data_IF_736252329216
#
_entry.id   IF_736252329216
#
_cell.length_a   1.000
_cell.length_b   1.000
_cell.length_c   1.000
_cell.angle_alpha   90.00
_cell.angle_beta   90.00
_cell.angle_gamma   90.00
#
_symmetry.space_group_name_H-M   'P 1'
#
loop_
_entity.id
_entity.type
_entity.pdbx_description
1 polymer ?
#
# COMPACT_ATOMS: atom_id res chain seq x y z
N UNK A 1 -3.48 -33.43 -3.41
CA UNK A 1 -3.70 -34.58 -2.90
C UNK A 1 -4.75 -34.54 -1.37
N UNK A 2 -5.87 -33.68 -1.41
CA UNK A 2 -6.47 -33.61 -0.04
C UNK A 2 -7.38 -34.54 0.21
N UNK A 3 -6.78 -35.62 1.32
CA UNK A 3 -7.88 -36.45 2.17
C UNK A 3 -8.71 -35.81 2.96
N UNK A 4 -10.41 -36.15 2.51
CA UNK A 4 -11.25 -35.73 2.95
C UNK A 4 -11.46 -36.64 4.09
N UNK A 5 -11.41 -36.69 5.67
CA UNK A 5 -12.25 -37.43 6.26
C UNK A 5 -13.35 -37.24 6.80
N UNK A 6 -14.17 -37.98 6.41
CA UNK A 6 -15.95 -38.03 7.14
C UNK A 6 -15.68 -38.98 8.26
N UNK A 7 -16.39 -38.70 9.44
CA UNK A 7 -16.15 -39.39 10.68
C UNK A 7 -17.56 -39.45 10.90
N UNK A 8 -17.62 -41.59 10.79
CA UNK A 8 -18.89 -42.11 10.98
C UNK A 8 -18.75 -42.66 12.08
N UNK A 9 -19.91 -42.59 13.25
CA UNK A 9 -19.55 -43.24 14.78
C UNK A 9 -18.96 -44.12 15.46
N UNK A 10 -18.67 -45.31 14.40
CA UNK A 10 -18.03 -46.35 14.71
C UNK A 10 -16.33 -46.56 14.13
N UNK A 11 -16.21 -45.75 14.69
CA UNK A 11 -14.16 -45.58 14.62
C UNK A 11 -13.77 -46.18 13.70
N UNK A 12 -13.64 -46.59 12.21
CA UNK A 12 -13.16 -46.53 11.04
C UNK A 12 -12.91 -45.40 10.04
N UNK A 13 -11.30 -45.28 9.73
CA UNK A 13 -11.37 -44.37 8.86
C UNK A 13 -11.13 -44.56 7.64
N UNK A 14 -11.87 -44.54 6.77
CA UNK A 14 -11.43 -45.62 5.22
C UNK A 14 -10.88 -43.90 4.69
N UNK A 15 -10.00 -44.71 3.67
CA UNK A 15 -8.99 -44.07 2.99
C UNK A 15 -9.52 -43.61 1.06
N UNK A 16 -10.42 -44.32 0.70
CA UNK A 16 -11.29 -44.37 -0.12
C UNK A 16 -12.99 -44.62 0.04
N UNK A 17 -13.72 -43.74 -1.29
CA UNK A 17 -14.88 -44.24 -1.39
C UNK A 17 -15.26 -45.95 -1.65
N UNK A 18 -14.16 -46.66 -2.08
CA UNK A 18 -13.81 -47.70 -2.75
C UNK A 18 -13.97 -48.79 -1.22
N UNK A 19 -13.36 -48.25 -0.18
CA UNK A 19 -13.08 -48.74 0.91
C UNK A 19 -14.84 -48.87 1.94
N UNK A 20 -15.38 -47.58 1.66
CA UNK A 20 -16.16 -47.55 2.25
C UNK A 20 -17.63 -48.58 1.89
N UNK A 21 -17.41 -48.55 0.20
CA UNK A 21 -18.47 -49.44 -0.47
C UNK A 21 -18.19 -51.07 -0.34
N UNK A 22 -17.42 -51.39 -0.03
CA UNK A 22 -16.86 -52.68 0.85
C UNK A 22 -17.23 -53.27 2.08
N UNK A 23 -17.16 -52.09 2.44
CA UNK A 23 -18.05 -52.50 4.68
C UNK A 23 -19.59 -53.05 4.40
N UNK A 24 -20.03 -51.75 3.40
CA UNK A 24 -21.30 -51.98 3.35
C UNK A 24 -22.23 -53.11 2.37
N UNK A 25 -21.43 -53.74 1.89
CA UNK A 25 -21.81 -54.73 0.77
C UNK A 25 -21.27 -56.16 1.89
N UNK A 26 -20.84 -55.94 3.14
CA UNK A 26 -20.26 -57.16 3.64
C UNK A 26 -21.77 -57.33 4.99
N UNK A 27 -22.00 -56.18 5.15
CA UNK A 27 -23.18 -56.28 6.48
C UNK A 27 -24.55 -56.53 5.72
N UNK A 28 -24.86 -57.21 4.43
CA UNK A 28 -26.38 -56.96 4.13
C UNK A 28 -26.06 -58.85 3.24
N UNK A 29 -26.26 -59.36 4.48
CA UNK A 29 -26.62 -61.07 3.93
C UNK A 29 -27.50 -61.27 2.74
N UNK A 30 -27.23 -61.58 1.67
CA UNK A 30 -28.38 -61.46 0.55
C UNK A 30 -28.16 -62.94 0.80
N UNK A 31 -29.02 -63.80 0.53
CA UNK A 31 -29.11 -64.84 0.02
C UNK A 31 -30.42 -64.61 -0.76
N UNK A 32 -29.94 -65.18 -2.48
CA UNK A 32 -30.02 -65.82 -3.61
C UNK A 32 -31.50 -64.79 -4.10
N UNK A 33 -31.10 -63.78 -5.19
CA UNK A 33 -32.18 -63.53 -5.83
C UNK A 33 -32.14 -62.44 -6.75
N UNK A 34 -31.33 -61.93 -7.96
CA UNK A 34 -31.55 -61.00 -8.84
C UNK A 34 -30.16 -60.27 -8.70
N UNK A 35 -29.07 -60.83 -8.67
CA UNK A 35 -28.07 -60.01 -8.67
C UNK A 35 -27.57 -59.14 -9.96
N UNK A 36 -28.23 -59.12 -10.54
CA UNK A 36 -28.39 -57.84 -11.90
C UNK A 36 -29.09 -56.72 -11.01
N UNK A 37 -30.03 -56.81 -10.85
CA UNK A 37 -30.74 -55.93 -10.26
C UNK A 37 -29.90 -54.77 -8.98
N UNK A 38 -29.37 -55.57 -8.07
CA UNK A 38 -28.37 -54.68 -7.38
C UNK A 38 -27.31 -54.30 -7.63
N UNK A 39 -26.41 -54.56 -8.80
CA UNK A 39 -25.86 -54.21 -9.51
C UNK A 39 -25.83 -52.84 -9.87
N UNK A 40 -27.01 -53.01 -10.87
CA UNK A 40 -27.55 -51.47 -11.70
C UNK A 40 -27.65 -50.48 -10.02
N UNK A 41 -28.45 -50.63 -8.97
CA UNK A 41 -28.54 -50.28 -8.37
C UNK A 41 -27.43 -49.47 -7.48
N UNK A 42 -26.09 -50.14 -7.23
CA UNK A 42 -25.23 -49.54 -6.84
C UNK A 42 -24.55 -48.48 -7.76
N UNK A 43 -24.64 -49.11 -8.58
CA UNK A 43 -23.97 -48.30 -10.04
C UNK A 43 -24.32 -47.05 -10.02
N UNK A 44 -25.94 -46.72 -10.64
CA UNK A 44 -26.60 -45.26 -10.07
C UNK A 44 -26.04 -44.60 -8.82
N UNK A 45 -25.90 -45.63 -7.55
CA UNK A 45 -25.31 -44.55 -6.05
C UNK A 45 -24.00 -44.57 -6.09
N UNK A 46 -23.31 -45.33 -6.94
CA UNK A 46 -21.73 -44.63 -6.95
C UNK A 46 -21.66 -43.06 -8.74
N UNK A 47 -22.45 -43.41 -9.45
CA UNK A 47 -22.22 -41.99 -10.13
C UNK A 47 -23.18 -40.98 -9.20
N UNK A 48 -24.09 -41.19 -8.86
CA UNK A 48 -24.82 -39.69 -7.95
C UNK A 48 -23.73 -39.19 -6.58
N UNK A 49 -23.27 -40.48 -6.33
CA UNK A 49 -21.97 -40.03 -5.20
C UNK A 49 -21.13 -39.49 -5.56
N UNK A 50 -20.27 -39.86 -6.48
CA UNK A 50 -19.02 -39.16 -7.71
C UNK A 50 -20.03 -37.33 -8.48
N UNK A 51 -20.87 -37.68 -8.72
CA UNK A 51 -21.43 -36.08 -9.18
C UNK A 51 -21.82 -35.38 -8.29
N UNK A 52 -22.04 -35.81 -6.81
CA UNK A 52 -22.56 -34.90 -5.71
C UNK A 52 -20.34 -34.34 -4.97
N UNK A 53 -19.48 -35.46 -5.08
CA UNK A 53 -18.56 -35.12 -4.59
C UNK A 53 -18.16 -34.10 -6.10
N UNK A 54 -18.23 -33.91 -7.01
CA UNK A 54 -17.57 -33.37 -8.20
C UNK A 54 -18.48 -31.57 -7.73
N UNK A 55 -19.61 -31.81 -7.31
CA UNK A 55 -20.36 -30.46 -6.85
C UNK A 55 -19.93 -29.77 -5.71
N UNK A 56 -19.47 -30.12 -4.65
CA UNK A 56 -18.69 -29.95 -3.93
C UNK A 56 -17.00 -29.10 -3.87
N UNK A 57 -16.42 -30.08 -4.93
CA UNK A 57 -15.04 -28.79 -5.04
C UNK A 57 -15.35 -27.68 -6.36
N UNK A 58 -16.40 -27.22 -6.56
CA UNK A 58 -16.98 -26.21 -7.38
C UNK A 58 -17.88 -25.23 -6.35
N UNK A 59 -17.73 -25.53 -5.55
CA UNK A 59 -18.74 -24.58 -4.11
C UNK A 59 -17.83 -23.11 -4.60
N UNK A 60 -18.11 -21.89 -4.94
CA UNK A 60 -17.68 -20.70 -5.21
C UNK A 60 -16.74 -20.30 -3.85
N UNK A 61 -15.99 -20.19 -3.39
CA UNK A 61 -15.33 -20.13 -2.33
C UNK A 61 -15.48 -18.41 -2.25
N UNK A 62 -16.30 -18.10 -1.03
CA UNK A 62 -17.07 -17.05 -0.90
C UNK A 62 -16.07 -16.41 -0.05
N UNK A 63 -15.12 -14.99 -1.16
CA UNK A 63 -13.94 -14.75 -0.63
C UNK A 63 -15.13 -13.42 0.27
N UNK A 64 -14.83 -13.51 1.72
CA UNK A 64 -15.19 -12.50 2.44
C UNK A 64 -14.71 -10.84 2.26
N UNK A 65 -15.22 -10.24 1.93
CA UNK A 65 -14.96 -8.99 1.90
C UNK A 65 -13.83 -8.41 2.96
N UNK A 66 -13.11 -8.31 2.84
CA UNK A 66 -12.32 -7.29 4.38
C UNK A 66 -12.01 -6.33 4.14
N UNK A 67 -11.40 -5.76 5.07
CA UNK A 67 -11.11 -3.96 5.12
C UNK A 67 -9.67 -3.98 5.34
N UNK A 68 -8.96 -3.64 4.37
CA UNK A 68 -7.25 -3.23 4.79
C UNK A 68 -6.88 -2.08 5.46
N UNK A 69 -6.64 -1.34 6.66
CA UNK A 69 -6.42 0.20 7.35
C UNK A 69 -4.97 0.75 6.78
N UNK A 70 -4.69 1.27 5.69
CA UNK A 70 -3.35 1.79 5.00
C UNK A 70 -3.13 3.44 5.74
N UNK A 71 -1.81 3.37 6.65
CA UNK A 71 -1.73 4.15 7.06
C UNK A 71 -0.32 4.93 6.18
N UNK A 72 -0.57 6.18 5.50
CA UNK A 72 0.05 6.77 4.58
C UNK A 72 0.47 7.82 4.55
N UNK A 73 1.77 9.00 3.49
CA UNK A 73 2.08 9.73 3.73
C UNK A 73 1.23 10.68 3.06
N UNK A 74 0.85 11.71 3.04
CA UNK A 74 -0.36 12.64 3.07
C UNK A 74 0.33 13.07 1.13
N UNK A 75 1.56 12.89 1.16
CA UNK A 75 2.22 13.13 -0.47
C UNK A 75 1.05 11.81 -1.37
N UNK A 76 0.68 10.54 -0.94
CA UNK A 76 0.18 9.84 -1.68
C UNK A 76 -1.26 9.77 -1.23
N UNK A 77 -2.06 10.43 -1.13
CA UNK A 77 -3.32 10.11 -0.11
C UNK A 77 -4.25 10.24 -1.64
N UNK A 78 -3.70 11.11 -2.81
CA UNK A 78 -4.54 10.98 -3.91
C UNK A 78 -4.39 9.86 -4.67
N UNK A 79 -3.25 9.31 -4.85
CA UNK A 79 -2.50 8.05 -5.92
C UNK A 79 -3.34 6.90 -4.99
N UNK A 80 -3.08 6.59 -4.14
CA UNK A 80 -3.88 5.39 -2.83
C UNK A 80 -5.06 5.58 -3.07
N UNK A 81 -5.98 6.78 -2.95
CA UNK A 81 -7.39 6.53 -3.38
C UNK A 81 -7.65 6.14 -4.60
N UNK A 82 -7.00 6.39 -5.61
CA UNK A 82 -7.25 5.50 -6.90
C UNK A 82 -6.65 4.15 -6.71
N UNK A 83 -5.58 4.00 -6.56
CA UNK A 83 -5.20 2.54 -5.96
C UNK A 83 -6.14 1.85 -4.98
N UNK A 84 -6.80 2.24 -3.92
CA UNK A 84 -7.74 1.25 -3.27
C UNK A 84 -9.00 1.16 -4.09
N UNK A 85 -9.28 2.25 -4.89
CA UNK A 85 -10.87 1.70 -5.71
C UNK A 85 -10.60 0.55 -6.70
N UNK A 86 -9.34 0.41 -6.98
CA UNK A 86 -8.88 -0.28 -8.54
C UNK A 86 -8.63 -1.69 -7.75
N UNK A 87 -8.28 -1.54 -6.27
CA UNK A 87 -8.31 -2.65 -5.62
C UNK A 87 -9.31 -3.61 -5.44
N UNK A 88 -10.52 -2.55 -4.92
CA UNK A 88 -11.42 -2.94 -4.22
C UNK A 88 -12.26 -3.42 -5.70
N UNK A 89 -12.18 -3.20 -6.97
CA UNK A 89 -12.80 -3.86 -7.73
C UNK A 89 -12.44 -5.00 -8.33
N UNK A 90 -11.34 -5.17 -7.81
CA UNK A 90 -10.25 -6.56 -8.53
C UNK A 90 -10.68 -7.60 -7.62
N UNK A 91 -10.27 -7.09 -5.97
CA UNK A 91 -10.64 -8.18 -4.96
C UNK A 91 -11.36 -8.13 -4.29
N UNK A 92 -12.84 -7.18 -4.21
CA UNK A 92 -14.04 -7.08 -3.56
C UNK A 92 -13.37 -6.46 -2.29
N UNK A 93 -11.94 -6.35 -1.43
CA UNK A 93 -11.90 -5.63 -0.49
C UNK A 93 -11.97 -4.01 -0.48
N UNK A 94 -11.72 -4.42 0.56
CA UNK A 94 -11.86 -2.18 0.83
C UNK A 94 -10.74 -1.43 1.73
N UNK A 95 -10.45 -0.48 1.00
CA UNK A 95 -9.13 0.47 1.62
C UNK A 95 -9.74 1.52 2.34
N UNK A 96 -9.19 1.23 3.70
CA UNK A 96 -9.65 2.35 5.06
C UNK A 96 -8.14 3.28 5.02
N UNK A 97 -7.98 4.65 3.94
CA UNK A 97 -6.97 5.41 4.04
C UNK A 97 -7.05 6.67 5.01
N UNK A 98 -5.75 6.40 6.05
CA UNK A 98 -5.46 7.45 7.31
C UNK A 98 -4.41 7.83 6.06
N UNK A 99 -4.19 9.92 6.42
CA UNK A 99 -3.18 10.04 5.93
C UNK A 99 -2.60 11.23 7.04
N UNK A 100 -1.50 11.47 7.24
CA UNK A 100 -0.73 12.13 8.15
C UNK A 100 1.17 12.56 7.56
N UNK A 101 2.02 12.77 7.87
CA UNK A 101 2.80 13.22 7.98
C UNK A 101 3.47 11.65 8.56
N UNK A 102 4.54 11.11 7.79
CA UNK A 102 5.13 10.08 7.77
C UNK A 102 5.28 9.50 9.60
N UNK A 103 6.05 10.84 10.05
CA UNK A 103 6.63 10.41 10.98
C UNK A 103 5.57 10.34 12.46
N UNK A 104 4.26 11.14 12.20
CA UNK A 104 3.08 11.17 13.05
C UNK A 104 2.30 9.86 12.83
N UNK A 105 2.31 9.27 11.76
CA UNK A 105 1.73 7.74 11.34
C UNK A 105 2.47 6.93 12.31
N UNK A 106 4.21 6.99 12.36
CA UNK A 106 5.15 5.84 12.67
C UNK A 106 4.64 5.55 13.89
N UNK A 107 5.14 7.17 14.84
CA UNK A 107 4.36 7.08 15.72
C UNK A 107 3.01 6.43 16.55
N UNK A 108 1.96 7.28 15.97
CA UNK A 108 0.75 6.81 15.94
C UNK A 108 0.52 4.66 16.08
N UNK A 109 1.37 3.99 14.77
CA UNK A 109 1.42 2.97 14.76
C UNK A 109 2.16 2.32 16.19
N UNK A 110 3.34 2.82 16.41
CA UNK A 110 3.89 2.62 17.65
C UNK A 110 3.24 2.57 19.22
N UNK A 111 2.18 3.51 18.81
CA UNK A 111 1.47 3.39 20.29
C UNK A 111 0.18 2.51 19.82
N UNK A 112 0.69 1.89 18.99
CA UNK A 112 -1.08 0.54 18.72
C UNK A 112 -1.62 1.06 17.95
N UNK A 113 -1.88 2.32 17.27
CA UNK A 113 -2.96 2.14 15.97
C UNK A 113 -3.20 1.42 15.03
N UNK A 114 -4.28 0.57 14.66
CA UNK A 114 -4.94 -0.27 14.25
C UNK A 114 -4.15 -0.41 12.54
N UNK A 115 -2.94 -0.19 12.17
CA UNK A 115 -2.72 -0.29 10.75
C UNK A 115 -1.94 -1.41 10.29
N UNK A 116 -2.94 -1.81 9.20
CA UNK A 116 -2.15 -3.12 7.91
C UNK A 116 -1.03 -2.62 7.76
N UNK A 117 -1.15 -1.69 7.04
CA UNK A 117 0.26 -1.12 5.83
C UNK A 117 0.03 0.13 6.32
N UNK A 118 1.80 0.57 6.20
CA UNK A 118 2.30 1.83 6.63
C UNK A 118 3.02 2.10 5.00
N UNK A 119 2.42 2.92 4.35
CA UNK A 119 3.58 3.99 3.48
C UNK A 119 4.14 5.25 4.11
N UNK A 120 5.64 4.88 4.19
CA UNK A 120 6.44 6.16 4.56
C UNK A 120 6.84 7.08 3.14
N UNK A 121 6.60 8.24 3.38
CA UNK A 121 7.60 9.29 2.16
C UNK A 121 9.13 9.41 2.38
N UNK A 122 9.72 8.48 3.09
CA UNK A 122 11.37 8.28 3.57
C UNK A 122 11.46 6.54 4.17
N UNK A 123 12.40 6.02 3.65
CA UNK A 123 13.03 4.91 4.27
C UNK A 123 13.60 5.00 5.89
N UNK A 124 13.21 6.08 6.52
CA UNK A 124 14.06 6.15 7.97
C UNK A 124 12.87 5.76 8.93
N UNK A 125 11.66 6.43 8.39
CA UNK A 125 10.29 6.03 9.13
C UNK A 125 9.75 4.64 9.04
N UNK A 126 9.71 3.64 8.05
CA UNK A 126 9.85 1.92 7.92
C UNK A 126 10.76 1.52 8.96
N UNK A 127 12.54 2.17 9.16
CA UNK A 127 13.50 1.35 9.86
C UNK A 127 13.16 1.57 11.37
N UNK A 128 12.49 3.09 11.50
CA UNK A 128 12.49 3.41 12.85
C UNK A 128 11.22 1.82 13.75
N UNK A 129 10.45 1.65 12.62
CA UNK A 129 9.24 1.00 13.05
C UNK A 129 9.80 -0.48 13.15
N UNK A 130 10.70 -0.80 12.48
CA UNK A 130 11.34 -2.25 11.93
C UNK A 130 12.06 -2.42 13.41
N UNK A 131 13.29 -1.29 13.37
CA UNK A 131 13.87 -1.40 14.84
C UNK A 131 13.16 -1.93 15.94
N UNK A 132 11.75 -1.28 16.55
CA UNK A 132 11.36 -1.55 17.28
C UNK A 132 10.00 -2.72 17.38
N UNK A 133 10.75 -3.23 16.26
CA UNK A 133 10.25 -5.12 15.97
C UNK A 133 8.79 -5.05 15.41
N UNK A 134 7.99 -3.71 14.77
CA UNK A 134 6.84 -3.37 14.38
C UNK A 134 6.78 -4.04 12.98
N UNK A 135 5.91 -4.95 12.22
CA UNK A 135 5.41 -5.00 10.80
C UNK A 135 6.46 -5.99 10.37
N UNK A 136 5.83 -6.70 9.42
CA UNK A 136 6.47 -8.10 9.05
C UNK A 136 7.79 -8.34 8.55
N UNK A 137 8.60 -9.26 9.22
CA UNK A 137 9.68 -9.58 8.51
C UNK A 137 10.25 -9.78 6.45
N UNK A 138 10.31 -9.01 6.16
CA UNK A 138 10.83 -9.05 4.25
C UNK A 138 9.77 -8.37 3.72
N UNK A 139 8.62 -7.84 4.62
CA UNK A 139 7.61 -7.40 3.89
C UNK A 139 7.72 -5.85 3.21
N UNK A 140 8.83 -5.16 3.38
CA UNK A 140 8.87 -3.99 3.28
C UNK A 140 9.37 -3.81 1.44
N UNK A 141 8.85 -3.15 1.19
CA UNK A 141 8.66 -2.57 -0.84
C UNK A 141 9.17 -1.63 -1.00
N UNK A 142 9.82 -1.06 -1.65
CA UNK A 142 9.60 0.36 -2.54
C UNK A 142 8.55 0.35 -3.85
N UNK A 143 7.77 1.49 -3.56
CA UNK A 143 6.60 0.97 -4.36
C UNK A 143 6.80 2.31 -5.17
N UNK A 144 7.52 3.74 -5.00
CA UNK A 144 7.85 4.91 -5.61
C UNK A 144 8.65 5.77 -5.32
N UNK A 145 8.96 6.43 -6.48
CA UNK A 145 9.83 7.60 -5.90
C UNK A 145 9.17 9.03 -6.76
N UNK A 146 9.89 10.25 -6.45
CA UNK A 146 9.63 11.51 -6.25
C UNK A 146 10.71 12.39 -6.39
N UNK A 147 10.31 13.72 -6.61
CA UNK A 147 11.64 14.46 -7.11
C UNK A 147 11.16 15.69 -6.10
N UNK A 148 11.77 16.45 -5.32
CA UNK A 148 11.48 17.89 -4.72
C UNK A 148 11.82 18.67 -5.64
N UNK A 149 10.52 19.94 -5.43
CA UNK A 149 10.50 21.45 -6.19
C UNK A 149 10.06 22.51 -4.83
N UNK A 150 10.67 23.63 -5.69
CA UNK A 150 10.65 24.71 -4.78
C UNK A 150 9.42 25.51 -5.79
N UNK A 151 8.23 25.80 -5.08
CA UNK A 151 6.94 26.19 -6.02
C UNK A 151 6.53 27.45 -5.60
N UNK A 152 5.63 28.32 -6.21
CA UNK A 152 5.37 29.38 -5.85
C UNK A 152 3.75 29.53 -6.33
N UNK A 153 2.69 30.28 -5.61
CA UNK A 153 1.51 31.25 -6.41
C UNK A 153 1.27 32.25 -7.21
N UNK A 154 2.90 33.44 -6.98
CA UNK A 154 3.08 34.32 -7.74
C UNK A 154 3.44 33.61 -9.17
N UNK A 155 2.28 34.59 -10.02
CA UNK A 155 2.46 34.87 -11.69
C UNK A 155 3.92 35.28 -11.97
N UNK A 156 4.54 36.64 -10.86
CA UNK A 156 5.35 36.99 -11.97
C UNK A 156 6.62 36.41 -11.66
N UNK A 157 6.70 35.41 -10.29
CA UNK A 157 8.47 34.64 -10.07
C UNK A 157 8.28 34.19 -11.66
N UNK A 158 9.61 34.59 -12.45
CA UNK A 158 10.12 33.66 -13.32
C UNK A 158 11.09 32.18 -12.56
N UNK A 159 11.02 30.73 -13.38
CA UNK A 159 11.28 30.32 -13.13
C UNK A 159 13.15 30.10 -13.06
N UNK A 160 13.31 29.69 -11.86
CA UNK A 160 15.16 29.65 -11.89
C UNK A 160 15.56 28.81 -12.74
N UNK A 161 17.09 29.05 -13.25
CA UNK A 161 18.25 28.04 -13.50
C UNK A 161 19.01 28.18 -13.02
N UNK A 162 18.70 28.37 -11.62
CA UNK A 162 20.29 28.00 -10.40
C UNK A 162 19.39 28.74 -8.67
N UNK A 163 19.28 27.61 -8.09
CA UNK A 163 18.54 28.06 -6.54
C UNK A 163 19.55 29.91 -6.29
N UNK A 164 20.52 29.79 -6.37
CA UNK A 164 20.91 30.95 -5.72
C UNK A 164 20.96 32.11 -6.70
N UNK A 165 19.82 32.19 -7.82
CA UNK A 165 19.57 33.19 -8.05
C UNK A 165 18.04 33.99 -7.53
N UNK A 166 17.61 33.10 -6.71
CA UNK A 166 16.70 33.58 -5.36
C UNK A 166 16.81 34.23 -4.30
N UNK A 167 16.89 35.50 -4.43
CA UNK A 167 16.79 36.53 -3.08
C UNK A 167 15.43 36.52 -2.54
N UNK A 168 15.78 36.15 -1.28
CA UNK A 168 14.60 36.49 -0.04
C UNK A 168 14.56 37.89 0.31
N UNK A 169 13.70 38.43 0.03
CA UNK A 169 13.16 39.50 1.56
C UNK A 169 12.96 39.28 2.59
N UNK A 170 12.87 40.32 3.63
CA UNK A 170 12.29 40.24 4.84
C UNK A 170 11.15 39.75 4.53
N UNK A 171 9.98 39.90 4.11
CA UNK A 171 8.42 39.84 3.98
C UNK A 171 8.06 38.51 2.93
N UNK A 172 9.23 37.82 2.51
CA UNK A 172 9.12 36.49 1.94
C UNK A 172 9.40 35.30 2.90
N UNK A 173 7.99 34.35 2.71
CA UNK A 173 8.05 33.09 3.27
C UNK A 173 7.92 31.88 2.52
N UNK A 174 9.05 31.01 3.12
CA UNK A 174 9.11 29.97 2.53
C UNK A 174 8.65 28.55 3.10
N UNK A 175 7.25 27.99 2.65
CA UNK A 175 6.44 26.54 3.66
C UNK A 175 6.87 25.36 3.63
N UNK A 176 8.06 25.49 4.32
CA UNK A 176 8.20 23.97 4.25
C UNK A 176 7.52 22.40 5.41
N UNK A 177 7.16 21.61 5.33
CA UNK A 177 6.77 20.82 6.37
C UNK A 177 8.47 20.75 7.48
N UNK A 178 8.31 20.26 8.25
CA UNK A 178 8.88 20.53 10.08
C UNK A 178 10.02 19.69 9.25
N UNK A 179 11.29 20.27 9.24
CA UNK A 179 12.59 20.41 8.56
C UNK A 179 13.50 19.17 9.13
N UNK A 180 13.52 18.71 11.05
CA UNK A 180 13.65 17.76 11.45
C UNK A 180 12.73 16.38 11.43
N UNK A 181 11.99 16.29 11.00
CA UNK A 181 10.79 15.41 11.71
C UNK A 181 10.00 14.89 10.32
N UNK A 182 9.79 15.59 9.57
CA UNK A 182 8.72 15.40 8.33
C UNK A 182 9.72 14.90 7.42
N UNK A 183 9.73 13.91 6.07
CA UNK A 183 10.06 13.52 5.21
C UNK A 183 10.90 15.02 4.02
N UNK A 184 9.55 15.50 3.49
CA UNK A 184 9.21 16.64 3.04
C UNK A 184 10.55 17.49 3.61
N UNK A 185 10.44 18.22 4.87
CA UNK A 185 10.79 19.19 5.51
C UNK A 185 12.71 18.96 5.32
N UNK A 186 13.04 17.18 6.00
CA UNK A 186 13.90 17.02 5.99
C UNK A 186 14.86 16.61 4.56
N UNK A 187 14.10 16.31 3.18
CA UNK A 187 14.68 17.11 2.09
C UNK A 187 14.68 18.06 1.90
N UNK A 188 14.31 18.71 1.87
CA UNK A 188 14.33 20.52 2.14
C UNK A 188 15.23 21.25 2.62
N UNK A 189 15.75 20.78 3.43
CA UNK A 189 16.56 21.48 4.72
C UNK A 189 17.97 20.80 4.00
N UNK A 190 18.08 19.39 3.78
CA UNK A 190 19.21 19.00 3.39
C UNK A 190 19.95 19.55 1.66
N UNK A 191 18.94 19.76 0.93
CA UNK A 191 18.86 20.11 -0.54
C UNK A 191 19.39 21.51 -0.15
N UNK A 192 18.44 22.13 0.22
CA UNK A 192 19.49 23.87 0.44
C UNK A 192 20.39 23.51 1.27
N UNK A 193 21.23 23.11 1.97
CA UNK A 193 22.18 22.77 2.57
C UNK A 193 23.57 22.53 1.92
N UNK A 194 22.99 21.79 0.33
CA UNK A 194 23.65 21.27 -0.52
C UNK A 194 24.45 22.05 -0.96
N UNK A 195 23.30 23.37 -1.11
CA UNK A 195 23.67 24.53 -2.07
C UNK A 195 24.32 26.08 -1.37
N UNK A 196 24.72 25.78 0.06
CA UNK A 196 25.11 27.00 0.88
C UNK A 196 24.20 27.29 1.25
N UNK A 197 22.43 27.14 1.03
CA UNK A 197 21.76 28.10 1.08
C UNK A 197 20.62 27.82 2.55
N UNK A 198 20.87 27.10 3.20
CA UNK A 198 20.41 26.97 4.17
C UNK A 198 19.98 28.06 4.94
N UNK A 199 21.34 28.63 5.94
CA UNK A 199 21.16 29.56 6.54
C UNK A 199 20.79 31.36 6.12
N UNK A 200 20.31 31.16 4.85
CA UNK A 200 20.28 32.40 4.12
C UNK A 200 18.47 32.04 4.12
N UNK A 201 18.14 30.90 4.07
CA UNK A 201 16.07 30.29 3.83
C UNK A 201 16.00 30.04 5.29
N UNK A 202 16.70 29.70 6.27
CA UNK A 202 16.17 29.23 7.49
C UNK A 202 15.20 30.78 8.54
N UNK A 203 15.88 31.54 8.42
CA UNK A 203 14.70 32.97 8.77
C UNK A 203 13.46 33.00 8.36
N UNK A 204 13.04 32.30 7.31
CA UNK A 204 11.89 32.37 6.42
C UNK A 204 11.28 31.62 6.40
N UNK A 205 11.64 30.60 6.93
CA UNK A 205 10.75 28.95 6.96
C UNK A 205 9.93 29.30 7.91
N UNK A 206 8.36 28.39 7.42
CA UNK A 206 7.24 28.86 7.94
C UNK A 206 6.87 27.05 8.00
N UNK A 207 7.40 26.57 8.93
CA UNK A 207 6.86 24.96 9.64
C UNK A 207 5.60 24.41 9.48
N UNK A 208 4.81 23.43 8.68
CA UNK A 208 3.90 22.77 8.32
C UNK A 208 3.65 21.23 9.17
N UNK A 209 2.53 20.89 9.77
CA UNK A 209 2.91 19.42 10.22
C UNK A 209 2.91 18.37 9.06
N UNK A 210 2.56 18.58 7.60
CA UNK A 210 2.88 17.75 6.71
C UNK A 210 3.01 18.57 5.58
N UNK A 211 3.75 18.05 4.23
CA UNK A 211 4.11 18.71 3.22
C UNK A 211 2.93 19.05 2.52
N UNK A 212 1.53 18.63 2.25
CA UNK A 212 0.23 19.05 1.78
C UNK A 212 -0.17 20.90 2.62
N UNK A 213 0.21 20.73 3.92
CA UNK A 213 -0.10 22.20 4.43
C UNK A 213 0.75 23.21 4.03
N UNK A 214 2.46 22.41 3.79
CA UNK A 214 2.81 23.42 3.33
C UNK A 214 2.66 24.23 2.42
N UNK A 215 2.13 23.22 1.27
CA UNK A 215 1.55 23.60 0.00
C UNK A 215 0.52 24.46 -0.33
N UNK A 216 -0.25 23.88 0.83
CA UNK A 216 -1.54 24.97 0.91
C UNK A 216 -1.33 26.58 1.46
N UNK A 217 -0.03 26.65 1.81
CA UNK A 217 -0.28 28.31 2.80
C UNK A 217 0.58 28.94 1.12
N UNK A 218 1.27 28.27 0.40
CA UNK A 218 1.53 28.89 -1.11
C UNK A 218 0.54 28.76 -1.86
N UNK A 219 -0.57 27.95 -1.54
CA UNK A 219 -1.81 27.87 -2.84
C UNK A 219 -2.39 28.83 -2.32
N UNK A 220 -2.46 29.57 -0.95
CA UNK A 220 -3.54 30.48 -0.20
C UNK A 220 -2.96 32.13 -0.18
N UNK A 221 -1.59 32.09 -0.97
CA UNK A 221 -0.59 33.14 -0.69
C UNK A 221 0.10 33.84 0.34
N UNK A 222 -0.40 32.91 1.82
CA UNK A 222 0.04 33.14 3.02
C UNK A 222 1.42 32.59 3.00
N UNK A 223 2.45 32.02 2.35
CA UNK A 223 3.72 31.75 2.34
C UNK A 223 4.09 31.92 0.34
N UNK A 224 5.32 33.36 -0.05
CA UNK A 224 5.36 33.26 -1.14
C UNK A 224 5.55 31.83 -2.18
N UNK A 225 7.08 31.37 -1.26
CA UNK A 225 7.09 30.00 -2.00
C UNK A 225 6.90 29.02 -0.93
N UNK A 226 7.37 27.91 -1.32
CA UNK A 226 7.62 26.05 -0.62
C UNK A 226 8.14 25.50 -1.45
N UNK A 227 8.58 24.71 -0.71
CA UNK A 227 9.21 23.29 -1.05
C UNK A 227 8.81 22.09 -0.83
N UNK A 228 7.91 21.58 -1.89
CA UNK A 228 6.74 20.59 -1.11
C UNK A 228 7.54 18.94 -2.87
N UNK A 229 7.06 17.87 -2.63
CA UNK A 229 7.31 17.07 -4.13
C UNK A 229 6.20 17.59 -4.99
N UNK A 230 7.47 17.22 -6.05
CA UNK A 230 6.86 17.09 -7.61
C UNK A 230 5.08 17.14 -7.40
N UNK A 231 4.88 15.42 -7.52
CA UNK A 231 3.63 15.18 -7.50
C UNK A 231 2.49 16.25 -6.70
N UNK A 232 3.39 16.82 -5.30
CA UNK A 232 2.18 17.71 -4.95
C UNK A 232 1.76 19.21 -5.29
N UNK A 233 2.75 19.84 -6.23
CA UNK A 233 2.68 20.92 -7.19
C UNK A 233 1.57 20.03 -7.99
N UNK A 234 2.04 18.82 -9.10
CA UNK A 234 0.88 18.62 -9.91
C UNK A 234 -0.64 18.24 -9.68
N UNK A 235 -0.84 18.18 -8.10
CA UNK A 235 -1.91 18.32 -7.59
C UNK A 235 -2.72 19.15 -7.31
N UNK A 236 -1.95 20.38 -7.19
CA UNK A 236 -2.66 22.09 -6.64
C UNK A 236 -2.31 22.97 -7.54
N UNK A 237 -3.43 23.06 -8.80
CA UNK A 237 -2.87 24.00 -9.97
C UNK A 237 -2.39 25.43 -9.83
N UNK A 238 -3.41 25.91 -8.44
CA UNK A 238 -2.46 27.38 -7.76
C UNK A 238 -1.44 27.69 -7.84
N UNK A 239 -0.58 26.79 -7.60
CA UNK A 239 0.72 26.69 -7.50
C UNK A 239 1.41 26.03 -9.09
N UNK A 240 2.88 26.76 -8.73
CA UNK A 240 3.42 26.34 -10.42
C UNK A 240 5.21 25.99 -9.61
N UNK A 241 5.76 25.25 -10.02
CA UNK A 241 7.16 24.99 -10.21
C UNK A 241 7.88 26.20 -10.61
N UNK A 242 8.81 26.18 -10.02
CA UNK A 242 9.37 27.69 -10.44
C UNK A 242 11.50 27.05 -9.94
N UNK A 243 11.56 25.53 -9.70
CA UNK A 243 12.88 24.92 -9.35
C UNK A 243 12.52 24.02 -9.30
N UNK A 244 13.35 22.53 -9.58
CA UNK A 244 13.58 21.16 -9.26
C UNK A 244 14.99 21.63 -8.43
N UNK A 245 14.67 20.92 -7.65
CA UNK A 245 16.00 20.69 -6.74
C UNK A 245 16.66 19.29 -7.75
N UNK A 246 18.33 18.93 -7.85
CA UNK A 246 19.12 17.61 -8.17
C UNK A 246 18.64 16.60 -7.38
N UNK A 247 18.35 15.27 -8.12
CA UNK A 247 18.83 14.21 -7.23
C UNK A 247 20.36 13.38 -6.52
N UNK A 248 20.89 14.73 -6.78
CA UNK A 248 21.94 14.97 -6.00
C UNK A 248 21.80 15.56 -4.72
N UNK A 249 21.23 16.60 -5.04
CA UNK A 249 21.15 17.84 -3.53
C UNK A 249 20.74 17.14 -2.19
N UNK A 250 20.16 16.32 -2.31
CA UNK A 250 19.40 15.16 -0.85
C UNK A 250 19.09 14.10 -1.18
N UNK A 251 19.34 12.99 -0.03
CA UNK A 251 18.87 11.86 -0.58
C UNK A 251 17.59 11.25 -1.12
N UNK A 252 17.69 9.65 -2.10
CA UNK A 252 16.70 9.64 -2.82
C UNK A 252 15.25 9.76 -1.88
N UNK A 253 14.04 10.27 -2.81
CA UNK A 253 12.71 10.13 -2.69
C UNK A 253 12.39 9.19 -2.58
N UNK A 254 12.45 8.02 -1.84
CA UNK A 254 11.74 6.91 -1.68
C UNK A 254 10.35 6.21 -1.03
N UNK A 255 9.23 5.84 -1.42
CA UNK A 255 8.30 5.53 -0.16
C UNK A 255 8.04 3.93 -0.32
N UNK A 256 8.90 3.78 0.66
CA UNK A 256 8.37 2.54 1.34
C UNK A 256 6.73 1.40 1.87
N UNK A 257 6.83 1.07 1.36
CA UNK A 257 5.53 0.08 1.93
C UNK A 257 5.97 -0.83 2.93
N UNK A 258 5.03 -0.87 4.11
CA UNK A 258 5.49 -2.21 5.10
C UNK A 258 4.06 -2.49 5.50
N UNK A 259 4.14 -4.16 5.43
CA UNK A 259 3.40 -4.77 6.58
C UNK A 259 3.14 -5.28 7.58
N UNK A 260 2.03 -4.42 8.07
CA UNK A 260 1.98 -4.86 10.23
C UNK A 260 1.25 -5.82 10.41
N UNK A 261 0.28 -6.19 9.55
CA UNK A 261 -0.81 -7.29 9.95
C UNK A 261 -0.82 -8.70 8.94
N UNK A 262 -1.34 -9.52 9.51
CA UNK A 262 -1.02 -10.82 8.91
C UNK A 262 -2.39 -11.20 7.98
N UNK A 263 -2.85 -9.96 7.92
CA UNK A 263 -4.71 -9.97 7.36
C UNK A 263 -4.48 -10.17 5.95
N UNK A 264 -5.11 -11.24 5.52
CA UNK A 264 -5.38 -11.38 3.79
C UNK A 264 -5.49 -10.71 2.86
N UNK A 265 -6.41 -9.54 3.12
CA UNK A 265 -6.48 -8.13 2.88
C UNK A 265 -5.32 -7.23 2.63
N UNK A 266 -4.41 -7.32 3.61
CA UNK A 266 -3.27 -6.84 4.34
C UNK A 266 -2.33 -7.26 2.89
N UNK A 267 -1.96 -8.76 2.86
CA UNK A 267 -1.15 -9.55 2.02
C UNK A 267 -1.21 -9.18 0.38
N UNK A 268 -2.81 -9.27 -0.16
CA UNK A 268 -3.46 -8.89 -1.05
C UNK A 268 -3.11 -7.55 -1.46
N UNK A 269 -3.23 -6.33 -0.35
CA UNK A 269 -2.94 -5.23 -1.14
C UNK A 269 -1.43 -5.17 -1.37
N UNK A 270 -0.37 -5.32 -0.41
CA UNK A 270 0.82 -5.37 -0.44
C UNK A 270 1.20 -5.93 -2.10
N UNK A 271 0.57 -6.94 -2.71
CA UNK A 271 1.11 -8.13 -3.63
C UNK A 271 0.19 -7.09 -4.93
N UNK A 272 -0.89 -6.17 -4.60
CA UNK A 272 -1.81 -5.56 -5.61
C UNK A 272 -0.82 -4.26 -6.08
N UNK A 273 0.16 -3.29 -5.09
CA UNK A 273 0.86 -2.13 -4.79
C UNK A 273 2.03 -2.61 -6.54
N UNK A 274 2.37 -3.97 -6.02
CA UNK A 274 3.66 -4.48 -7.27
C UNK A 274 3.48 -4.46 -8.83
N UNK A 275 1.92 -4.42 -8.89
CA UNK A 275 1.04 -4.86 -10.17
C UNK A 275 1.78 -3.48 -11.06
N UNK A 276 1.59 -3.91 -12.44
CA UNK A 276 1.56 -3.31 -13.61
C UNK A 276 0.79 -2.25 -13.19
N UNK A 277 -0.81 -2.76 -13.05
CA UNK A 277 -1.99 -1.40 -12.97
C UNK A 277 -1.91 -0.72 -11.93
N UNK A 278 -1.24 -1.03 -10.59
CA UNK A 278 -0.70 -0.31 -9.83
C UNK A 278 0.62 0.86 -9.96
N UNK A 279 1.07 0.67 -10.48
CA UNK A 279 2.35 1.36 -11.47
C UNK A 279 1.74 2.43 -12.52
N UNK A 280 0.98 1.93 -13.41
CA UNK A 280 0.19 2.85 -13.99
C UNK A 280 -0.34 3.96 -13.59
N UNK A 281 -1.39 3.70 -12.77
CA UNK A 281 -1.94 4.78 -11.90
C UNK A 281 -0.62 5.70 -10.81
N UNK A 282 0.60 5.61 -10.28
CA UNK A 282 1.13 6.21 -9.74
C UNK A 282 1.90 7.06 -10.97
N UNK A 283 2.29 6.62 -12.16
CA UNK A 283 2.96 7.32 -13.36
C UNK A 283 1.58 7.95 -13.45
N UNK A 284 0.37 8.23 -13.66
CA UNK A 284 -0.88 9.12 -14.27
C UNK A 284 -0.34 10.10 -12.91
N UNK A 285 -0.49 9.78 -11.72
CA UNK A 285 -0.41 11.11 -10.60
C UNK A 285 1.37 11.77 -10.61
N UNK A 286 1.97 11.31 -11.37
CA UNK A 286 3.65 12.07 -11.86
C UNK A 286 4.66 11.36 -10.83
N UNK A 287 4.05 10.06 -10.35
CA UNK A 287 5.44 9.29 -9.43
C UNK A 287 6.09 8.43 -10.57
N UNK A 288 7.46 8.12 -10.26
CA UNK A 288 8.34 7.61 -10.50
C UNK A 288 8.16 6.03 -10.15
N UNK A 289 8.37 5.13 -10.91
CA UNK A 289 8.73 3.78 -10.52
C UNK A 289 10.27 3.22 -10.03
N UNK A 290 10.59 2.89 -8.71
CA UNK A 290 11.65 2.38 -8.13
C UNK A 290 12.08 1.52 -9.60
N UNK A 291 13.28 1.64 -9.92
CA UNK A 291 14.00 0.41 -10.93
C UNK A 291 14.31 -1.03 -9.86
N UNK A 292 13.51 -1.96 -9.93
CA UNK A 292 14.04 -3.57 -9.57
C UNK A 292 15.49 -3.28 -10.23
N UNK A 293 16.70 -3.04 -9.65
CA UNK A 293 17.60 -3.54 -10.34
C UNK A 293 18.23 -5.20 -9.05
N UNK A 294 17.42 -6.13 -10.14
CA UNK A 294 17.15 -7.59 -9.66
C UNK A 294 18.98 -7.87 -9.75
#
# INVERSE_FOLDING_TARGET
>A
MLAVYICIPYGSIFNSCDDMLAVLSSDFGYHGGDVMGVAKVLNRLRMMMQALCISVAFAPQSVFAETVSVFAAVSMGGVLTDVGAEFREQTGHDVILVTAGSSTLARQIENGAPADVFVSANQAWVTYLEQAGIGLARSRRDIANNALVLVTSDPDVAPLSHLSALELTTDDFVAMAMVDAIPAGIYGKAALGHFDRWDAFEPHVVQADNVRMALQFVALGEAKYGIVYATDAIAEPRVRVIYTFPDDSHDPIVYPALQLSQTQAATDFMAFLATYATQGIFVRHGFTIPRNDR
#
